data_IF_653889604882
#
_entry.id   IF_653889604882
#
_cell.length_a   1.000
_cell.length_b   1.000
_cell.length_c   1.000
_cell.angle_alpha   90.00
_cell.angle_beta   90.00
_cell.angle_gamma   90.00
#
_symmetry.space_group_name_H-M   'P 1'
#
loop_
_entity.id
_entity.type
_entity.pdbx_description
1 polymer ?
#
# COMPACT_ATOMS: atom_id res chain seq x y z
N UNK A 1 4.28 -21.98 -19.38
CA UNK A 1 4.69 -21.59 -18.09
C UNK A 1 4.20 -21.11 -17.01
N UNK A 2 4.65 -21.56 -15.80
CA UNK A 2 4.11 -20.93 -14.69
C UNK A 2 4.25 -19.13 -14.89
N UNK A 3 3.42 -18.35 -14.49
CA UNK A 3 3.98 -16.65 -14.44
C UNK A 3 4.54 -16.49 -13.12
N UNK A 4 5.53 -15.45 -13.32
CA UNK A 4 6.81 -15.09 -12.48
C UNK A 4 6.48 -13.69 -11.94
N UNK A 5 6.45 -13.76 -10.46
CA UNK A 5 6.31 -12.31 -9.89
C UNK A 5 7.71 -11.80 -8.95
N UNK A 6 8.31 -10.31 -8.88
CA UNK A 6 9.07 -10.13 -7.89
C UNK A 6 8.17 -9.09 -7.08
N UNK A 7 8.32 -9.29 -5.76
CA UNK A 7 7.57 -8.82 -4.79
C UNK A 7 8.46 -7.98 -3.44
N UNK A 8 8.71 -6.71 -3.64
CA UNK A 8 9.55 -6.44 -2.26
C UNK A 8 8.39 -5.59 -1.66
N UNK A 9 9.19 -5.94 -0.10
CA UNK A 9 8.02 -5.85 0.75
C UNK A 9 7.23 -6.85 1.63
N UNK A 10 7.57 -7.84 0.79
CA UNK A 10 6.57 -9.24 0.77
C UNK A 10 6.15 -9.70 2.46
N UNK A 11 6.95 -9.46 3.53
CA UNK A 11 6.80 -9.54 4.26
C UNK A 11 5.76 -8.79 5.27
N UNK A 12 5.76 -7.15 4.62
CA UNK A 12 5.04 -6.16 4.60
C UNK A 12 3.12 -6.48 4.92
N UNK A 13 2.18 -5.61 4.95
CA UNK A 13 1.11 -5.94 5.42
C UNK A 13 0.19 -6.23 3.99
N UNK A 14 0.51 -5.75 3.12
CA UNK A 14 0.00 -5.72 1.88
C UNK A 14 0.78 -6.41 0.93
N UNK A 15 2.44 -7.04 0.89
CA UNK A 15 2.77 -7.46 0.23
C UNK A 15 2.65 -8.97 0.79
N UNK A 16 2.12 -9.56 1.83
CA UNK A 16 1.96 -10.88 2.20
C UNK A 16 0.60 -11.17 1.57
N UNK A 17 -0.38 -10.44 1.74
CA UNK A 17 -1.43 -10.24 1.35
C UNK A 17 -2.00 -10.98 -0.21
N UNK A 18 -0.29 -9.79 -0.95
CA UNK A 18 -0.27 -10.24 -2.86
C UNK A 18 0.04 -11.15 -3.11
N UNK A 19 1.37 -11.48 -2.02
CA UNK A 19 1.87 -12.79 -2.28
C UNK A 19 1.23 -14.08 -1.71
N UNK A 20 0.29 -14.09 -1.04
CA UNK A 20 -0.34 -15.26 -0.79
C UNK A 20 -1.64 -15.73 -1.74
N UNK A 21 -2.00 -14.67 -2.15
CA UNK A 21 -3.39 -14.52 -3.27
C UNK A 21 -1.99 -14.66 -4.81
N UNK A 22 -0.97 -14.30 -5.26
CA UNK A 22 -0.37 -14.86 -6.09
C UNK A 22 -0.02 -16.13 -6.29
N UNK A 23 0.26 -16.76 -5.32
CA UNK A 23 0.94 -18.26 -4.86
C UNK A 23 -0.34 -19.19 -5.28
N UNK A 24 -1.54 -18.61 -5.19
CA UNK A 24 -2.99 -19.26 -4.51
C UNK A 24 -3.60 -19.37 -6.16
N UNK A 25 -3.28 -18.15 -6.51
CA UNK A 25 -3.18 -18.25 -8.27
C UNK A 25 -2.32 -18.99 -9.50
N UNK A 26 -1.37 -19.96 -8.51
CA UNK A 26 0.10 -20.66 -9.24
C UNK A 26 1.24 -19.99 -9.66
N UNK A 27 1.00 -18.46 -9.50
CA UNK A 27 2.80 -17.93 -9.62
C UNK A 27 3.11 -18.19 -8.74
N UNK A 28 4.72 -18.29 -9.63
CA UNK A 28 5.77 -18.64 -8.72
C UNK A 28 6.70 -17.06 -8.05
N UNK A 29 6.49 -16.58 -6.66
CA UNK A 29 6.58 -15.27 -6.44
C UNK A 29 8.45 -15.44 -5.45
N UNK A 30 9.39 -14.42 -5.87
CA UNK A 30 10.41 -13.81 -5.20
C UNK A 30 9.88 -13.09 -4.40
N UNK A 31 10.21 -12.97 -3.00
CA UNK A 31 9.71 -12.12 -2.23
C UNK A 31 11.26 -11.42 -1.96
N UNK A 32 11.52 -10.07 -1.44
CA UNK A 32 12.37 -9.10 -0.98
C UNK A 32 11.52 -8.40 0.12
N UNK A 33 12.48 -8.55 1.36
CA UNK A 33 11.90 -7.92 2.69
C UNK A 33 13.41 -7.75 3.19
N UNK A 34 13.72 -6.45 4.18
CA UNK A 34 14.46 -6.21 4.43
C UNK A 34 14.05 -6.20 6.51
N UNK A 35 13.01 -6.69 6.73
CA UNK A 35 12.59 -6.96 8.37
C UNK A 35 12.99 -6.02 8.89
N UNK A 36 12.73 -4.85 8.52
CA UNK A 36 13.44 -3.52 9.63
C UNK A 36 12.19 -3.64 10.46
N UNK A 37 12.83 -3.30 11.56
CA UNK A 37 12.24 -3.21 12.96
C UNK A 37 11.36 -1.38 13.29
N UNK A 38 10.71 -1.38 12.17
CA UNK A 38 10.00 0.17 12.47
C UNK A 38 8.77 -0.50 13.62
N UNK A 39 8.07 -1.64 13.68
CA UNK A 39 7.34 -2.09 14.49
C UNK A 39 7.82 -3.77 14.58
N UNK A 40 7.12 -4.59 15.53
CA UNK A 40 7.38 -5.90 16.35
C UNK A 40 7.82 -6.57 14.55
N UNK A 41 9.08 -7.03 14.73
CA UNK A 41 9.52 -7.83 13.51
C UNK A 41 8.90 -9.43 13.84
N UNK A 42 8.52 -9.81 14.72
CA UNK A 42 7.85 -10.73 14.82
C UNK A 42 6.53 -11.16 14.01
N UNK A 43 5.74 -10.37 13.78
CA UNK A 43 4.63 -10.17 12.74
C UNK A 43 5.65 -10.44 11.15
N UNK A 44 6.36 -9.88 10.86
CA UNK A 44 6.84 -9.54 9.75
C UNK A 44 7.34 -11.33 9.49
N UNK A 45 8.41 -11.59 10.36
CA UNK A 45 9.04 -13.24 10.68
C UNK A 45 7.72 -14.17 10.25
N UNK A 46 6.26 -14.22 10.88
CA UNK A 46 5.41 -14.77 11.21
C UNK A 46 5.20 -14.68 9.82
N UNK A 47 4.40 -13.66 8.99
CA UNK A 47 4.07 -13.68 7.71
C UNK A 47 5.09 -14.23 6.77
N UNK A 48 6.53 -14.05 6.48
CA UNK A 48 7.23 -14.79 5.82
C UNK A 48 7.65 -15.59 6.05
N UNK A 49 7.59 -16.71 7.47
CA UNK A 49 6.84 -17.83 7.53
C UNK A 49 6.05 -18.89 6.62
N UNK A 50 4.98 -18.39 6.60
CA UNK A 50 3.72 -18.51 6.33
C UNK A 50 3.88 -19.13 4.91
N UNK A 51 4.32 -17.60 4.03
CA UNK A 51 4.58 -17.88 2.67
C UNK A 51 5.82 -19.14 2.65
N UNK A 52 6.97 -19.02 3.00
CA UNK A 52 8.08 -19.73 2.92
C UNK A 52 7.20 -21.59 2.82
N UNK A 53 6.00 -21.62 3.38
CA UNK A 53 5.65 -22.57 3.50
C UNK A 53 5.17 -23.30 1.95
N UNK A 54 4.97 -22.30 0.98
CA UNK A 54 4.47 -22.94 -0.44
C UNK A 54 5.74 -22.64 -1.28
N UNK A 55 6.29 -24.15 -1.74
CA UNK A 55 7.01 -24.36 -2.38
C UNK A 55 7.85 -23.33 -3.92
N UNK A 56 6.26 -22.77 -4.26
CA UNK A 56 6.65 -21.37 -5.51
C UNK A 56 7.12 -20.15 -4.72
N UNK A 57 7.44 -20.04 -3.52
CA UNK A 57 7.87 -18.99 -3.05
C UNK A 57 9.35 -18.75 -2.28
N UNK A 58 9.85 -18.15 -2.94
CA UNK A 58 11.46 -17.66 -2.95
C UNK A 58 11.35 -16.42 -1.77
N UNK A 59 11.62 -16.65 -0.78
CA UNK A 59 11.98 -15.55 0.31
C UNK A 59 13.94 -15.04 0.67
N UNK A 60 13.51 -13.99 0.21
CA UNK A 60 14.71 -13.78 0.26
C UNK A 60 15.02 -12.22 1.69
N UNK A 61 15.80 -12.07 2.37
CA UNK A 61 16.40 -10.96 3.32
C UNK A 61 17.16 -10.21 2.60
N UNK A 62 16.80 -8.40 2.45
CA UNK A 62 17.64 -7.74 1.95
C UNK A 62 17.22 -6.32 1.92
N UNK A 63 17.78 -5.19 1.86
CA UNK A 63 17.21 -4.08 1.95
C UNK A 63 17.14 -3.18 0.44
N UNK A 64 15.87 -2.86 -0.13
CA UNK A 64 15.78 -2.79 -1.78
C UNK A 64 16.85 -1.75 -1.82
N UNK A 65 17.47 -0.66 -0.78
CA UNK A 65 17.97 0.42 -0.81
C UNK A 65 19.69 -0.08 -1.49
N UNK A 66 19.81 -1.17 -1.11
CA UNK A 66 21.29 -2.23 -1.35
C UNK A 66 21.36 -2.19 -2.70
N UNK A 67 22.54 -1.31 -3.22
CA UNK A 67 23.04 -1.54 -4.48
C UNK A 67 22.99 -2.73 -5.07
N UNK A 68 22.54 -2.64 -5.88
CA UNK A 68 23.14 -4.06 -7.28
C UNK A 68 22.08 -5.06 -6.82
N UNK A 69 21.43 -4.87 -5.37
CA UNK A 69 20.95 -6.57 -4.76
C UNK A 69 19.31 -6.25 -5.86
N UNK A 70 18.40 -5.37 -6.08
CA UNK A 70 17.58 -5.43 -7.23
C UNK A 70 18.04 -6.04 -8.42
N UNK A 71 18.75 -5.35 -8.93
CA UNK A 71 19.86 -5.86 -10.55
C UNK A 71 19.89 -7.60 -10.74
N UNK A 72 20.84 -8.05 -9.24
CA UNK A 72 20.56 -9.39 -8.87
C UNK A 72 19.96 -10.74 -9.18
N UNK A 73 18.83 -9.76 -8.36
CA UNK A 73 17.37 -10.37 -8.27
C UNK A 73 16.79 -10.44 -9.45
N UNK A 74 16.09 -9.38 -10.48
CA UNK A 74 15.86 -9.44 -11.28
C UNK A 74 16.68 -10.07 -12.77
N UNK A 75 17.84 -9.94 -12.45
CA UNK A 75 18.64 -11.10 -13.54
C UNK A 75 18.48 -12.56 -13.45
N UNK A 76 18.31 -12.48 -11.86
CA UNK A 76 18.06 -14.52 -11.67
C UNK A 76 16.49 -14.78 -11.55
N UNK A 77 15.91 -14.16 -11.40
CA UNK A 77 14.27 -14.40 -11.03
C UNK A 77 13.37 -14.71 -12.68
N UNK A 78 13.98 -13.27 -12.99
CA UNK A 78 13.55 -13.33 -14.56
C UNK A 78 12.10 -12.97 -14.05
N UNK A 79 11.64 -12.12 -13.36
CA UNK A 79 10.09 -11.88 -13.63
C UNK A 79 9.10 -11.63 -14.51
N UNK A 80 8.51 -12.04 -15.25
CA UNK A 80 6.96 -11.45 -15.60
C UNK A 80 6.51 -9.91 -15.46
N UNK A 81 6.08 -9.85 -13.72
CA UNK A 81 5.98 -8.33 -13.31
C UNK A 81 6.83 -8.15 -11.88
N UNK A 82 7.40 -6.83 -11.75
CA UNK A 82 7.84 -6.48 -10.59
C UNK A 82 6.73 -5.81 -9.93
N UNK A 83 6.48 -5.72 -8.48
CA UNK A 83 5.50 -5.47 -7.45
C UNK A 83 6.20 -4.73 -6.23
N UNK A 84 6.50 -3.53 -6.94
CA UNK A 84 7.57 -2.89 -5.59
C UNK A 84 6.57 -2.15 -4.81
N UNK A 85 6.31 -2.24 -3.42
CA UNK A 85 5.68 -2.09 -2.10
C UNK A 85 6.54 -1.71 -0.81
N UNK A 86 7.97 -2.67 -0.69
CA UNK A 86 8.82 -1.81 -0.13
C UNK A 86 8.90 -0.45 -0.02
N UNK A 87 8.48 0.13 1.19
CA UNK A 87 8.50 1.09 1.34
C UNK A 87 8.51 1.81 3.21
N UNK A 88 9.41 3.08 3.50
CA UNK A 88 9.23 3.55 4.91
C UNK A 88 8.08 3.89 4.72
N UNK A 89 7.09 3.70 5.52
CA UNK A 89 5.48 4.03 5.42
C UNK A 89 5.19 5.05 7.11
N UNK A 90 4.15 5.95 6.58
CA UNK A 90 3.98 6.59 7.96
C UNK A 90 4.01 7.67 7.71
N UNK A 91 2.72 9.08 7.92
CA UNK A 91 3.32 10.31 7.90
C UNK A 91 3.67 10.98 8.73
N UNK A 92 3.61 10.58 10.53
CA UNK A 92 3.92 11.20 11.32
C UNK A 92 5.45 10.87 11.45
N UNK A 93 5.94 9.58 11.53
CA UNK A 93 7.63 9.25 11.41
C UNK A 93 8.34 9.93 10.74
N UNK A 94 7.95 10.79 9.46
CA UNK A 94 8.96 11.06 7.99
C UNK A 94 9.32 12.78 9.21
N UNK A 95 8.62 13.04 10.05
CA UNK A 95 9.28 14.41 10.63
C UNK A 95 9.88 13.86 11.15
N UNK A 96 10.01 12.82 12.27
CA UNK A 96 11.01 12.53 13.19
C UNK A 96 12.39 11.17 12.17
N UNK A 97 12.05 10.93 11.66
CA UNK A 97 13.17 10.36 10.78
C UNK A 97 13.03 10.23 8.91
N UNK A 98 13.03 11.50 8.72
CA UNK A 98 13.27 11.90 7.28
C UNK A 98 14.48 10.32 6.61
N UNK A 99 15.56 10.86 6.91
CA UNK A 99 16.51 9.45 6.34
C UNK A 99 16.27 8.33 6.00
N UNK A 100 14.80 7.86 6.97
CA UNK A 100 14.68 6.29 6.61
C UNK A 100 13.81 7.11 5.23
N UNK A 101 13.68 7.56 5.50
CA UNK A 101 12.46 8.12 3.91
C UNK A 101 13.10 8.10 2.44
N UNK A 102 14.27 8.77 2.95
CA UNK A 102 15.35 9.05 1.34
C UNK A 102 16.19 7.84 1.09
N UNK A 103 15.93 6.81 1.97
CA UNK A 103 16.77 5.47 1.68
C UNK A 103 15.97 4.57 1.25
N UNK A 104 14.60 4.24 2.18
CA UNK A 104 14.03 3.22 1.44
C UNK A 104 13.34 3.95 -0.15
N UNK A 105 13.00 4.58 0.61
CA UNK A 105 11.47 4.99 -0.99
C UNK A 105 11.88 6.14 -2.18
N UNK A 106 13.46 6.61 -2.09
CA UNK A 106 13.99 7.57 -3.12
C UNK A 106 15.12 6.51 -3.37
N UNK A 107 15.90 6.13 -2.75
CA UNK A 107 17.03 5.64 -2.95
C UNK A 107 16.84 3.56 -3.61
N UNK A 108 15.49 3.19 -2.35
CA UNK A 108 14.75 1.94 -3.14
C UNK A 108 14.30 2.23 -4.25
N UNK A 109 13.67 2.92 -4.44
CA UNK A 109 12.94 3.12 -5.91
C UNK A 109 13.81 3.26 -7.02
N UNK A 110 14.76 4.67 -6.77
CA UNK A 110 15.83 4.17 -7.73
C UNK A 110 16.49 2.38 -8.28
N UNK A 111 16.94 1.54 -7.10
CA UNK A 111 17.05 0.51 -7.02
C UNK A 111 16.46 -0.23 -8.22
N UNK A 112 15.47 -0.25 -8.32
CA UNK A 112 13.95 -1.10 -8.58
C UNK A 112 14.27 -0.71 -10.33
N UNK A 113 14.32 0.94 -10.50
CA UNK A 113 14.18 1.20 -11.62
C UNK A 113 15.23 1.42 -12.52
N UNK A 114 16.24 1.21 -11.73
CA UNK A 114 17.76 0.64 -12.09
C UNK A 114 17.79 -0.98 -12.81
N UNK A 115 17.46 -1.82 -11.98
CA UNK A 115 17.35 -3.01 -12.32
C UNK A 115 16.16 -3.57 -13.48
N UNK A 116 14.54 -2.54 -13.35
CA UNK A 116 13.73 -2.60 -14.22
C UNK A 116 14.55 -2.12 -15.88
N UNK A 117 15.34 -0.90 -15.77
CA UNK A 117 15.91 -0.54 -16.95
C UNK A 117 17.11 -2.02 -17.34
N UNK A 118 17.63 -2.21 -16.61
CA UNK A 118 18.53 -3.49 -17.46
C UNK A 118 17.97 -4.61 -17.88
N UNK A 119 16.98 -5.20 -17.96
CA UNK A 119 15.70 -6.27 -18.14
C UNK A 119 14.60 -5.54 -17.48
N UNK A 120 13.79 -4.96 -18.56
CA UNK A 120 12.34 -4.93 -18.61
C UNK A 120 11.51 -5.74 -18.36
N UNK A 121 10.34 -5.48 -17.36
CA UNK A 121 9.75 -6.92 -16.91
C UNK A 121 8.58 -6.28 -18.09
N UNK A 122 7.36 -7.24 -18.03
CA UNK A 122 6.57 -7.41 -19.06
C UNK A 122 5.62 -6.11 -18.17
N UNK A 123 5.93 -5.89 -16.67
CA UNK A 123 5.10 -4.40 -16.24
C UNK A 123 5.40 -4.39 -14.66
N UNK A 124 5.94 -3.26 -14.53
CA UNK A 124 6.14 -2.52 -13.61
C UNK A 124 4.90 -1.92 -12.50
N UNK A 125 4.89 -2.59 -11.27
CA UNK A 125 4.13 -2.13 -10.73
C UNK A 125 4.57 -1.35 -9.17
N UNK A 126 4.35 -0.06 -8.78
CA UNK A 126 4.56 0.58 -7.69
C UNK A 126 4.19 1.36 -7.22
N UNK A 127 3.81 1.17 -5.38
CA UNK A 127 3.25 1.52 -4.77
C UNK A 127 3.65 2.87 -4.29
N UNK A 128 2.25 3.83 -4.75
CA UNK A 128 2.44 5.19 -4.50
C UNK A 128 1.56 5.75 -2.71
N UNK A 129 0.85 6.31 -2.56
CA UNK A 129 -0.14 6.88 -1.82
C UNK A 129 -0.75 8.14 -1.95
N UNK A 130 -2.09 8.06 -1.44
CA UNK A 130 -3.09 8.87 -1.65
C UNK A 130 -2.48 10.36 -0.89
N UNK A 131 -1.42 10.46 -0.04
CA UNK A 131 -0.97 11.53 0.53
C UNK A 131 -0.29 12.47 -0.33
N UNK A 132 -0.08 12.00 -1.73
CA UNK A 132 0.37 12.82 -2.70
C UNK A 132 -0.03 13.75 -3.02
N UNK A 133 -1.72 14.02 -2.92
CA UNK A 133 -2.75 15.11 -3.34
C UNK A 133 -2.53 15.92 -2.02
N UNK A 134 -2.00 15.67 -0.83
CA UNK A 134 -1.46 16.94 -0.27
C UNK A 134 -2.20 17.92 -0.02
N UNK A 135 -2.13 19.32 -0.22
CA UNK A 135 -3.18 20.01 0.20
C UNK A 135 -4.33 20.42 -0.50
N UNK A 136 -4.82 19.24 -1.96
CA UNK A 136 -5.53 19.19 -2.46
C UNK A 136 -6.58 19.15 -1.98
N UNK A 137 -7.87 20.14 -1.95
CA UNK A 137 -9.55 20.36 -1.13
C UNK A 137 -10.76 19.45 -1.84
N UNK A 138 -9.98 19.74 -3.21
CA UNK A 138 -11.23 19.08 -3.99
C UNK A 138 -11.39 17.29 -3.67
N UNK A 139 -12.10 16.92 -4.30
CA UNK A 139 -12.56 15.24 -3.72
C UNK A 139 -14.35 15.33 -4.01
N UNK A 140 -14.06 13.78 -4.42
CA UNK A 140 -12.96 12.96 -4.44
C UNK A 140 -11.67 12.73 -4.88
N UNK A 141 -10.70 12.20 -4.43
CA UNK A 141 -9.47 12.36 -5.42
C UNK A 141 -9.36 11.74 -6.60
N UNK A 142 -8.94 12.72 -7.73
CA UNK A 142 -8.57 11.66 -9.07
C UNK A 142 -7.60 11.86 -9.34
N UNK A 143 -6.98 10.93 -10.09
CA UNK A 143 -5.92 10.71 -10.60
C UNK A 143 -5.12 12.03 -11.18
N UNK A 144 -5.92 12.63 -12.53
CA UNK A 144 -5.69 13.26 -13.02
C UNK A 144 -5.40 15.01 -12.04
N UNK A 145 -6.11 15.26 -10.91
CA UNK A 145 -5.64 16.58 -9.65
C UNK A 145 -4.46 16.72 -9.51
N UNK A 146 -3.36 17.69 -9.38
CA UNK A 146 -2.42 18.23 -9.17
C UNK A 146 -2.52 17.76 -7.77
N UNK A 147 -1.09 17.30 -7.60
CA UNK A 147 -0.02 16.43 -6.37
C UNK A 147 1.09 16.99 -6.27
N UNK A 148 0.85 18.93 -6.15
CA UNK A 148 2.25 19.62 -6.27
C UNK A 148 2.65 19.73 -4.39
N UNK A 149 1.76 20.24 -3.70
CA UNK A 149 1.96 20.64 -2.36
C UNK A 149 1.65 19.71 -1.21
N UNK A 150 3.06 18.72 -1.81
CA UNK A 150 2.76 17.84 -0.62
C UNK A 150 3.02 18.23 0.80
N UNK A 151 2.24 17.89 1.84
CA UNK A 151 2.22 18.10 3.59
C UNK A 151 2.80 17.47 4.49
N UNK A 152 3.94 15.98 4.07
CA UNK A 152 4.62 15.86 4.40
C UNK A 152 5.92 15.15 3.94
N UNK A 153 6.55 15.02 4.27
CA UNK A 153 8.07 14.07 3.90
C UNK A 153 7.46 12.96 3.42
N UNK A 154 7.00 11.79 3.78
CA UNK A 154 6.89 10.80 3.29
C UNK A 154 6.06 10.70 2.10
N UNK A 155 5.06 11.77 1.97
CA UNK A 155 4.32 12.34 0.80
C UNK A 155 4.86 12.58 -0.48
N UNK A 156 6.27 13.54 -0.29
CA UNK A 156 7.58 13.95 -0.84
C UNK A 156 7.94 12.79 -1.55
N UNK A 157 8.70 12.35 -0.74
CA UNK A 157 9.38 11.08 -1.32
C UNK A 157 8.83 10.35 -2.04
N UNK A 158 7.15 9.97 -1.72
CA UNK A 158 6.39 8.99 -2.82
C UNK A 158 6.01 9.92 -3.62
N UNK A 159 5.98 10.93 -4.02
CA UNK A 159 5.40 12.07 -5.45
C UNK A 159 7.08 12.05 -6.21
N UNK A 160 8.12 12.01 -4.96
CA UNK A 160 9.53 11.78 -6.28
C UNK A 160 9.81 10.55 -6.87
N UNK A 161 8.92 9.29 -6.26
CA UNK A 161 8.92 8.03 -6.75
C UNK A 161 8.24 8.02 -7.97
N UNK A 162 7.01 9.03 -8.00
CA UNK A 162 6.25 8.96 -9.10
C UNK A 162 6.51 9.52 -10.33
N UNK A 163 7.54 10.68 -9.89
CA UNK A 163 8.37 11.52 -11.17
C UNK A 163 9.48 10.59 -11.70
N UNK A 164 10.05 9.98 -10.85
CA UNK A 164 11.11 9.03 -11.30
C UNK A 164 10.61 8.06 -12.28
N UNK A 165 9.62 7.19 -11.72
CA UNK A 165 9.47 6.21 -12.36
C UNK A 165 8.59 6.68 -13.61
N UNK A 166 7.85 7.78 -13.99
CA UNK A 166 7.38 8.05 -15.37
C UNK A 166 8.37 8.72 -16.10
N UNK A 167 9.93 9.39 -15.61
CA UNK A 167 11.30 9.23 -16.58
C UNK A 167 11.57 8.19 -17.01
N UNK A 168 11.42 7.05 -16.14
CA UNK A 168 12.33 5.89 -16.27
C UNK A 168 11.28 5.16 -17.40
N UNK A 169 10.03 5.35 -17.92
CA UNK A 169 9.23 4.69 -18.70
C UNK A 169 9.24 5.31 -19.61
N UNK A 170 9.17 6.58 -19.45
CA UNK A 170 9.60 7.74 -21.50
C UNK A 170 11.03 7.29 -21.50
N UNK A 171 11.94 7.22 -20.84
CA UNK A 171 13.26 7.19 -21.44
C UNK A 171 13.80 5.87 -21.65
N UNK A 172 12.88 4.83 -21.57
CA UNK A 172 13.71 3.50 -21.17
C UNK A 172 12.13 2.47 -21.98
N UNK A 173 11.14 3.19 -21.84
CA UNK A 173 9.61 2.30 -22.64
C UNK A 173 9.53 1.00 -21.36
N UNK A 174 9.77 1.47 -20.34
CA UNK A 174 9.24 0.36 -19.20
C UNK A 174 8.23 1.06 -18.29
N UNK A 175 7.22 -0.11 -19.04
CA UNK A 175 5.44 -0.03 -18.48
C UNK A 175 5.32 -0.25 -17.09
N UNK A 176 4.66 1.08 -16.53
CA UNK A 176 4.46 1.45 -15.20
C UNK A 176 3.44 1.81 -14.94
N UNK A 177 3.01 1.09 -14.02
CA UNK A 177 1.48 1.47 -12.74
C UNK A 177 1.98 2.22 -11.48
N UNK A 178 1.73 3.22 -11.10
CA UNK A 178 1.76 3.60 -9.69
C UNK A 178 0.46 3.73 -9.22
N UNK A 179 0.35 3.48 -7.84
CA UNK A 179 -0.87 2.67 -7.25
C UNK A 179 -1.05 4.07 -6.18
N UNK A 180 -2.01 4.81 -6.44
CA UNK A 180 -2.15 5.53 -5.24
C UNK A 180 -3.48 4.76 -4.15
N UNK A 181 -2.69 4.16 -3.15
CA UNK A 181 -3.47 3.27 -2.29
C UNK A 181 -4.14 4.88 -0.90
N UNK A 182 -5.29 4.26 -0.51
CA UNK A 182 -5.46 5.06 0.42
C UNK A 182 -5.54 3.95 2.05
N UNK A 183 -6.78 4.23 3.09
CA UNK A 183 -6.31 3.77 4.21
C UNK A 183 -6.57 2.23 4.40
N UNK A 184 -5.75 1.65 4.02
CA UNK A 184 -5.51 0.02 4.23
C UNK A 184 -5.68 -0.78 5.46
N UNK A 185 -6.77 -1.59 5.49
CA UNK A 185 -6.44 -2.29 6.81
C UNK A 185 -7.20 -3.54 6.66
N UNK A 186 -7.08 -4.70 7.52
CA UNK A 186 -7.74 -5.88 7.68
C UNK A 186 -6.70 -6.89 8.56
N UNK A 187 -6.45 -8.09 8.71
CA UNK A 187 -5.95 -9.14 9.13
C UNK A 187 -4.21 -9.01 8.65
N UNK A 188 -3.28 -9.41 9.97
CA UNK A 188 -1.89 -8.86 9.98
C UNK A 188 -1.83 -7.36 9.48
N UNK A 189 -2.41 -6.49 9.72
CA UNK A 189 -2.25 -4.82 9.45
C UNK A 189 -1.25 -4.67 10.47
N UNK A 190 -0.78 -3.53 10.07
CA UNK A 190 0.38 -2.52 10.74
C UNK A 190 0.13 -2.26 12.57
N UNK A 191 0.95 -2.24 13.18
CA UNK A 191 0.78 -1.70 14.95
C UNK A 191 0.65 -0.22 14.79
N UNK A 192 0.81 0.34 14.23
CA UNK A 192 0.97 1.67 14.03
C UNK A 192 -0.61 2.56 13.46
N UNK A 193 -1.30 1.66 12.96
CA UNK A 193 -2.51 1.85 11.94
C UNK A 193 -3.61 2.02 13.51
N UNK A 194 -4.67 2.75 13.21
CA UNK A 194 -5.84 2.84 13.87
C UNK A 194 -6.36 1.98 14.35
N UNK A 195 -6.61 0.92 13.54
CA UNK A 195 -7.44 -0.72 14.06
C UNK A 195 -6.93 -1.23 15.03
N UNK A 196 -5.45 -0.91 14.64
CA UNK A 196 -4.44 -1.94 15.51
C UNK A 196 -4.18 -0.80 16.94
N UNK A 197 -3.96 -0.05 16.92
CA UNK A 197 -3.72 0.75 18.56
C UNK A 197 -5.28 0.45 19.01
N UNK A 198 -5.98 0.96 18.31
CA UNK A 198 -7.58 1.11 19.07
C UNK A 198 -7.84 -0.40 19.72
N UNK A 199 -8.38 -1.16 18.93
CA UNK A 199 -8.45 -2.77 19.24
C UNK A 199 -7.66 -3.12 20.60
N UNK A 200 -6.23 -2.75 20.16
CA UNK A 200 -5.41 -3.16 21.88
C UNK A 200 -5.46 -1.87 22.67
N UNK A 201 -5.88 -0.91 23.00
CA UNK A 201 -6.22 0.03 24.09
C UNK A 201 -7.17 -0.51 24.39
N UNK A 202 -8.87 -0.67 23.77
CA UNK A 202 -10.07 -1.43 24.31
C UNK A 202 -9.82 -2.73 24.77
N UNK A 203 -8.88 -3.24 24.45
CA UNK A 203 -8.70 -4.97 25.23
C UNK A 203 -8.11 -4.22 26.53
N UNK A 204 -6.89 -3.31 26.63
CA UNK A 204 -6.69 -3.25 27.32
C UNK A 204 -7.49 -2.61 28.90
N UNK A 205 -8.66 -1.96 28.39
CA UNK A 205 -8.94 -0.78 29.39
C UNK A 205 -8.53 0.69 29.29
N UNK A 206 -7.49 0.78 28.76
CA UNK A 206 -6.75 1.83 28.32
C UNK A 206 -7.39 2.37 27.11
N UNK A 207 -7.67 4.18 27.18
CA UNK A 207 -8.34 5.15 26.49
C UNK A 207 -7.63 5.20 24.76
N UNK A 208 -8.40 5.77 23.93
CA UNK A 208 -8.31 6.04 22.47
C UNK A 208 -7.79 7.10 22.60
N UNK A 209 -7.15 7.88 21.72
CA UNK A 209 -7.33 8.64 20.70
C UNK A 209 -7.81 9.06 19.91
N UNK A 210 -8.19 10.05 19.89
CA UNK A 210 -9.47 10.49 18.82
C UNK A 210 -9.52 11.84 18.26
N UNK A 211 -8.38 11.93 17.38
CA UNK A 211 -7.76 13.02 16.82
C UNK A 211 -8.83 13.71 15.72
N UNK A 212 -8.76 15.17 15.71
CA UNK A 212 -9.70 16.60 15.45
C UNK A 212 -11.20 15.78 15.64
N UNK A 213 -11.33 15.74 16.94
CA UNK A 213 -12.66 15.71 18.11
C UNK A 213 -13.11 14.47 17.19
N UNK A 214 -12.83 13.47 16.35
CA UNK A 214 -13.73 12.88 15.79
C UNK A 214 -13.86 12.93 14.34
N UNK A 215 -14.06 14.19 14.02
CA UNK A 215 -14.24 14.64 12.74
C UNK A 215 -13.73 14.55 11.69
N UNK A 216 -13.10 12.93 11.46
CA UNK A 216 -12.61 12.99 10.26
C UNK A 216 -13.15 11.84 9.58
N UNK A 217 -12.98 11.73 8.46
CA UNK A 217 -13.23 10.78 7.39
C UNK A 217 -11.95 10.25 6.37
N UNK A 218 -12.28 8.86 6.48
CA UNK A 218 -10.98 7.84 5.38
C UNK A 218 -12.15 7.57 4.58
N UNK A 219 -11.13 6.37 3.29
CA UNK A 219 -11.60 5.62 2.84
C UNK A 219 -10.97 4.50 3.04
N UNK A 220 -11.92 3.64 3.86
CA UNK A 220 -11.23 2.79 4.26
C UNK A 220 -11.23 1.24 3.39
N UNK A 221 -10.41 0.75 3.06
CA UNK A 221 -9.99 -0.41 1.40
C UNK A 221 -9.57 -1.69 2.48
N UNK A 222 -10.40 -2.68 2.42
CA UNK A 222 -10.21 -3.73 3.02
C UNK A 222 -8.76 -4.27 2.18
N UNK A 223 -8.10 -4.91 3.16
CA UNK A 223 -6.52 -5.82 2.14
C UNK A 223 -7.02 -6.67 1.10
N UNK A 224 -7.72 -7.56 1.21
CA UNK A 224 -8.84 -8.38 -0.09
C UNK A 224 -9.17 -7.43 -1.23
N UNK A 225 -9.92 -7.07 -0.98
CA UNK A 225 -10.19 -5.71 -1.95
C UNK A 225 -9.33 -5.21 -3.16
N UNK A 226 -8.32 -4.41 -2.12
CA UNK A 226 -7.30 -4.11 -2.55
C UNK A 226 -6.30 -4.80 -3.24
N UNK A 227 -5.93 -5.78 -2.82
CA UNK A 227 -5.03 -7.46 -3.64
C UNK A 227 -5.58 -7.46 -4.42
N UNK A 228 -6.96 -8.08 -4.79
CA UNK A 228 -7.53 -7.75 -6.03
C UNK A 228 -7.89 -6.71 -7.14
N UNK A 229 -7.60 -5.57 -6.67
CA UNK A 229 -7.34 -4.95 -7.56
C UNK A 229 -5.62 -4.66 -7.83
N UNK A 230 -4.86 -5.23 -7.25
CA UNK A 230 -3.72 -5.01 -7.84
C UNK A 230 -3.39 -6.21 -9.02
N UNK A 231 -4.15 -7.49 -8.10
CA UNK A 231 -3.34 -8.56 -9.30
C UNK A 231 -4.45 -8.70 -10.49
N UNK A 232 -6.04 -8.05 -10.69
CA UNK A 232 -5.90 -7.84 -12.47
C UNK A 232 -4.94 -6.66 -12.81
N UNK A 233 -4.76 -5.12 -12.21
CA UNK A 233 -3.89 -4.49 -12.46
C UNK A 233 -2.39 -5.11 -13.55
N UNK A 234 -2.36 -6.46 -12.99
CA UNK A 234 -0.51 -6.83 -13.28
C UNK A 234 -0.89 -7.36 -14.96
N UNK A 235 -2.25 -7.58 -15.32
CA UNK A 235 -2.60 -7.69 -16.36
C UNK A 235 -2.82 -6.74 -17.42
N UNK A 236 -3.08 -5.54 -16.77
CA UNK A 236 -3.59 -4.15 -17.66
C UNK A 236 -2.40 -3.03 -18.18
N UNK A 237 -1.73 -3.37 -18.74
CA UNK A 237 -0.40 -2.27 -18.75
C UNK A 237 -0.54 -1.40 -19.59
N UNK A 238 0.12 -0.23 -19.11
CA UNK A 238 0.10 1.08 -19.82
C UNK A 238 0.28 0.47 -21.89
N UNK A 239 -0.65 1.34 -22.15
CA UNK A 239 -0.03 1.57 -23.58
C UNK A 239 0.06 2.75 -24.40
N UNK A 240 -0.38 2.98 -25.46
CA UNK A 240 -0.54 3.99 -25.96
C UNK A 240 -1.99 5.13 -26.07
N UNK A 241 -3.08 4.42 -25.77
CA UNK A 241 -4.44 4.86 -25.96
C UNK A 241 -4.95 4.42 -24.20
N UNK A 242 -5.33 5.71 -23.97
CA UNK A 242 -6.13 6.34 -22.97
C UNK A 242 -7.32 5.31 -22.87
N UNK A 243 -8.17 4.47 -21.90
CA UNK A 243 -9.54 3.79 -21.88
C UNK A 243 -10.64 5.03 -21.34
N UNK A 244 -10.12 5.99 -21.14
CA UNK A 244 -11.48 7.08 -21.08
C UNK A 244 -10.95 8.31 -20.60
N UNK A 245 -11.90 9.02 -20.49
CA UNK A 245 -12.15 10.42 -20.07
C UNK A 245 -10.69 11.04 -18.55
N UNK A 246 -10.93 9.67 -17.44
CA UNK A 246 -10.47 9.74 -16.25
C UNK A 246 -8.98 9.54 -16.42
N UNK A 247 -8.13 8.51 -17.21
CA UNK A 247 -7.48 8.28 -17.71
C UNK A 247 -6.04 8.86 -17.32
N UNK A 248 -5.38 8.71 -16.66
CA UNK A 248 -3.86 9.47 -15.57
C UNK A 248 -3.05 8.75 -16.70
N UNK A 249 -2.76 8.04 -18.41
CA UNK A 249 -1.79 7.78 -18.85
C UNK A 249 -1.51 8.71 -18.82
N UNK A 250 0.04 8.69 -19.54
CA UNK A 250 0.69 9.79 -19.78
C UNK A 250 0.53 10.19 -21.32
N UNK A 251 0.95 10.89 -21.55
CA UNK A 251 0.80 11.15 -23.52
C UNK A 251 2.43 10.94 -24.03
N UNK A 252 3.32 10.87 -23.45
CA UNK A 252 4.68 10.77 -23.95
C UNK A 252 5.60 9.10 -23.54
N UNK A 253 4.82 8.64 -22.02
CA UNK A 253 5.29 7.34 -22.02
C UNK A 253 4.26 6.28 -21.68
N UNK A 254 4.53 4.84 -21.88
CA UNK A 254 4.13 4.11 -21.16
C UNK A 254 3.63 4.06 -19.45
N UNK A 255 3.19 5.09 -18.83
CA UNK A 255 2.96 5.14 -17.46
C UNK A 255 1.82 5.41 -17.17
N UNK A 256 1.08 4.98 -15.91
CA UNK A 256 -0.01 5.99 -15.24
C UNK A 256 -0.35 5.38 -14.36
N UNK A 257 -0.88 6.05 -13.32
CA UNK A 257 -0.81 6.74 -12.01
C UNK A 257 -2.63 6.25 -11.80
N UNK A 258 -3.00 4.94 -10.97
CA UNK A 258 -4.28 4.60 -10.46
C UNK A 258 -4.47 4.27 -8.45
N UNK A 259 -5.75 5.25 -8.69
CA UNK A 259 -6.37 5.21 -7.02
C UNK A 259 -7.02 3.42 -6.93
N UNK A 260 -6.47 3.43 -6.14
CA UNK A 260 -6.71 1.78 -4.99
C UNK A 260 -7.68 2.32 -3.85
N UNK A 261 -8.82 2.66 -4.05
CA UNK A 261 -9.76 3.18 -2.73
C UNK A 261 -11.34 2.21 -3.04
N UNK A 262 -11.87 2.60 -1.98
CA UNK A 262 -13.72 2.37 -2.02
C UNK A 262 -14.52 3.09 -2.29
N UNK A 263 -13.82 4.43 -2.80
CA UNK A 263 -14.66 5.75 -3.07
C UNK A 263 -15.75 5.92 -2.24
N UNK A 264 -15.88 5.27 -0.50
CA UNK A 264 -16.84 5.83 0.33
C UNK A 264 -15.96 6.08 1.29
N UNK A 265 -16.03 7.55 1.88
CA UNK A 265 -15.52 7.98 2.74
C UNK A 265 -16.40 7.79 4.20
N UNK A 266 -15.78 6.79 5.31
CA UNK A 266 -16.00 6.53 6.50
C UNK A 266 -16.00 7.43 7.58
N UNK A 267 -16.59 7.60 8.62
CA UNK A 267 -16.31 9.18 9.69
C UNK A 267 -15.57 7.92 10.94
N UNK A 268 -14.76 8.50 11.34
CA UNK A 268 -13.26 8.01 12.33
C UNK A 268 -14.74 7.30 13.20
N UNK A 269 -15.41 8.33 14.05
CA UNK A 269 -16.32 7.54 15.01
C UNK A 269 -16.78 6.12 14.72
N UNK A 270 -18.02 6.24 13.71
CA UNK A 270 -18.16 5.02 12.80
C UNK A 270 -17.33 3.78 12.47
N UNK A 271 -16.23 4.21 12.33
CA UNK A 271 -14.85 2.97 12.44
C UNK A 271 -14.79 2.65 13.92
N UNK A 272 -14.61 3.53 14.84
CA UNK A 272 -14.88 3.45 15.77
C UNK A 272 -15.55 2.30 16.40
N UNK A 273 -16.99 2.76 16.30
CA UNK A 273 -18.04 2.05 16.75
C UNK A 273 -18.15 0.89 16.18
N UNK A 274 -17.32 0.14 15.04
CA UNK A 274 -17.43 -0.84 14.38
C UNK A 274 -16.92 -1.78 15.14
N UNK A 275 -15.53 -1.19 15.73
CA UNK A 275 -14.33 -1.80 16.57
C UNK A 275 -15.23 -2.70 18.04
N UNK A 276 -15.76 -1.58 18.25
CA UNK A 276 -16.44 -1.75 19.75
C UNK A 276 -17.72 -2.69 19.30
N UNK A 277 -18.47 -2.81 18.46
CA UNK A 277 -18.76 -3.72 18.37
C UNK A 277 -18.14 -5.21 18.13
N UNK A 278 -17.39 -5.11 17.02
CA UNK A 278 -16.90 -6.46 16.53
C UNK A 278 -16.21 -6.91 18.28
N UNK A 279 -15.36 -6.23 19.12
CA UNK A 279 -14.86 -6.46 20.58
C UNK A 279 -15.91 -6.93 21.68
N UNK A 280 -17.25 -6.29 21.29
CA UNK A 280 -18.20 -6.55 22.46
C UNK A 280 -17.76 -5.26 23.80
N UNK A 281 -17.13 -4.21 23.19
CA UNK A 281 -16.51 -3.31 24.44
C UNK A 281 -16.54 -1.92 23.96
N UNK A 282 -16.97 -0.78 25.23
CA UNK A 282 -16.85 0.32 24.79
C UNK A 282 -15.80 0.71 24.90
N UNK A 283 -15.32 1.45 23.42
CA UNK A 283 -13.92 2.36 24.23
C UNK A 283 -14.05 3.77 24.90
N UNK A 284 -13.48 3.97 26.05
CA UNK A 284 -12.85 4.98 26.64
C UNK A 284 -12.13 6.34 25.53
N UNK A 285 -12.99 7.07 25.22
CA UNK A 285 -12.73 8.29 24.06
C UNK A 285 -11.60 9.36 24.78
N UNK A 286 -10.63 9.39 24.21
CA UNK A 286 -10.13 10.56 24.70
C UNK A 286 -9.63 11.71 23.25
N UNK A 287 -10.98 13.15 23.71
CA UNK A 287 -10.73 13.47 22.12
C UNK A 287 -9.68 14.37 21.99
N UNK A 288 -8.72 14.70 21.15
CA UNK A 288 -7.67 15.47 20.64
C UNK A 288 -7.65 16.57 19.73
N UNK A 289 -7.32 17.59 19.71
CA UNK A 289 -7.06 18.45 18.49
C UNK A 289 -6.29 17.64 17.39
N UNK A 290 -6.59 18.06 16.00
CA UNK A 290 -5.90 17.75 14.90
C UNK A 290 -4.59 17.36 14.98
N UNK A 291 -3.76 16.44 14.26
CA UNK A 291 -2.47 16.49 14.52
C UNK A 291 -1.68 17.23 13.02
N UNK A 292 -0.66 17.80 13.59
CA UNK A 292 0.03 18.57 11.93
C UNK A 292 0.47 17.09 11.02
N UNK A 293 0.33 17.36 10.09
CA UNK A 293 0.49 16.78 8.82
C UNK A 293 -1.21 15.75 8.37
N UNK A 294 -1.79 15.83 9.37
CA UNK A 294 -3.22 14.96 8.80
C UNK A 294 -4.34 15.84 8.19
N UNK A 295 -4.77 15.28 7.15
CA UNK A 295 -5.84 16.25 6.64
C UNK A 295 -7.56 15.61 7.22
N UNK A 296 -7.84 16.60 7.47
CA UNK A 296 -9.75 16.19 7.72
C UNK A 296 -10.55 14.91 6.90
N UNK A 297 -9.92 15.06 5.38
CA UNK A 297 -10.66 13.92 4.84
C UNK A 297 -9.98 13.54 3.74
N UNK A 298 -10.37 12.43 3.12
CA UNK A 298 -9.47 11.67 1.94
C UNK A 298 -9.98 10.29 1.32
N UNK A 299 -11.11 10.39 0.53
CA UNK A 299 -11.54 9.74 -0.59
C UNK A 299 -10.82 9.39 -1.82
N UNK A 300 -11.09 8.37 -2.05
CA UNK A 300 -10.47 7.97 -4.08
C UNK A 300 -11.56 8.31 -5.09
N UNK A 301 -11.39 8.61 -6.28
CA UNK A 301 -12.39 8.69 -7.29
C UNK A 301 -11.72 6.97 -7.97
N UNK A 302 -13.00 6.23 -7.80
CA UNK A 302 -12.38 4.80 -8.24
C UNK A 302 -12.81 4.52 -10.05
N UNK A 303 -12.83 5.59 -10.09
CA UNK A 303 -14.08 5.60 -11.88
C UNK A 303 -12.61 4.93 -12.60
N UNK A 304 -10.97 5.48 -12.71
CA UNK A 304 -10.12 4.78 -13.47
C UNK A 304 -9.66 3.63 -13.11
N UNK A 305 -10.10 2.94 -11.87
CA UNK A 305 -9.97 1.42 -11.92
C UNK A 305 -11.15 0.73 -11.92
N UNK A 306 -11.97 1.11 -11.73
CA UNK A 306 -13.34 0.01 -12.40
C UNK A 306 -13.19 0.12 -13.76
N UNK A 307 -12.62 1.45 -14.86
CA UNK A 307 -12.87 1.28 -16.28
C UNK A 307 -11.42 0.18 -16.77
N UNK A 308 -10.33 0.18 -16.02
CA UNK A 308 -9.29 -0.61 -16.48
C UNK A 308 -9.65 -2.29 -15.97
N UNK A 309 -10.19 -2.70 -14.92
CA UNK A 309 -10.32 -4.12 -14.44
C UNK A 309 -11.58 -4.33 -13.91
N UNK A 310 -12.64 -3.45 -14.13
CA UNK A 310 -14.21 -4.01 -13.94
C UNK A 310 -14.57 -3.50 -12.49
N UNK A 311 -15.34 -3.56 -11.95
CA UNK A 311 -16.08 -3.75 -10.31
C UNK A 311 -15.17 -4.42 -9.68
N UNK A 312 -14.54 -3.74 -8.23
CA UNK A 312 -13.64 -4.69 -7.56
C UNK A 312 -14.98 -5.29 -6.56
N UNK A 313 -14.10 -6.15 -5.61
CA UNK A 313 -15.25 -6.40 -4.57
C UNK A 313 -15.17 -5.23 -3.06
N UNK A 314 -16.39 -5.23 -2.28
CA UNK A 314 -16.43 -3.98 -1.37
C UNK A 314 -16.66 -4.69 -0.11
N UNK A 315 -15.46 -4.64 1.11
CA UNK A 315 -16.22 -5.68 1.86
C UNK A 315 -16.79 -4.75 2.88
N UNK A 316 -17.56 -4.49 3.43
CA UNK A 316 -17.90 -3.47 4.77
C UNK A 316 -17.41 -3.66 5.74
N UNK A 317 -17.75 -2.25 6.09
CA UNK A 317 -16.34 -1.64 7.28
C UNK A 317 -16.52 -2.59 8.36
N UNK A 318 -17.77 -3.28 9.16
CA UNK A 318 -18.24 -4.40 9.82
C UNK A 318 -17.76 -5.21 9.58
N UNK A 319 -17.41 -5.96 8.75
CA UNK A 319 -17.09 -7.18 8.14
C UNK A 319 -15.97 -7.01 8.24
N UNK A 320 -15.18 -6.24 7.60
CA UNK A 320 -13.54 -6.22 7.57
C UNK A 320 -13.31 -5.61 8.92
N UNK A 321 -13.83 -5.41 10.05
CA UNK A 321 -12.62 -4.87 11.09
C UNK A 321 -13.39 -6.38 12.37
N UNK A 322 -14.35 -6.91 11.55
CA UNK A 322 -14.81 -8.08 12.70
C UNK A 322 -13.59 -9.42 12.26
N UNK A 323 -13.54 -9.36 10.93
CA UNK A 323 -12.56 -10.39 10.79
C UNK A 323 -10.78 -9.75 11.29
N UNK A 324 -10.93 -8.92 10.98
CA UNK A 324 -9.45 -8.25 12.03
C UNK A 324 -8.95 -8.73 13.44
N UNK A 325 -10.45 -8.12 14.33
CA UNK A 325 -10.67 -8.63 15.54
C UNK A 325 -10.20 -10.23 15.70
N UNK A 326 -10.98 -10.85 15.11
CA UNK A 326 -11.18 -12.48 14.97
C UNK A 326 -9.72 -12.69 15.04
N UNK A 327 -8.95 -12.34 14.06
CA UNK A 327 -7.13 -12.78 13.86
C UNK A 327 -6.46 -11.97 14.97
N UNK A 328 -7.10 -10.65 15.11
CA UNK A 328 -6.27 -10.20 16.59
C UNK A 328 -6.20 -10.92 17.69
N UNK A 329 -7.84 -11.35 18.29
CA UNK A 329 -7.70 -12.22 19.47
C UNK A 329 -6.67 -13.69 19.08
N UNK A 330 -7.12 -14.19 18.12
CA UNK A 330 -5.99 -15.59 18.04
C UNK A 330 -4.48 -15.44 18.14
N UNK A 331 -4.49 -14.32 17.14
CA UNK A 331 -2.70 -14.53 17.49
C UNK A 331 -1.76 -13.78 18.81
N UNK A 332 -2.79 -12.99 19.32
CA UNK A 332 -2.13 -12.59 20.59
C UNK A 332 -2.73 -13.24 21.40
N UNK A 333 -3.86 -14.14 21.62
CA UNK A 333 -4.68 -15.24 22.47
C UNK A 333 -5.30 -14.15 23.81
N UNK A 334 -6.33 -13.03 23.75
CA UNK A 334 -7.08 -12.56 24.03
C UNK A 334 -8.50 -12.09 23.59
#
# INVERSE_FOLDING_TARGET
MARSALVTGSAGFIGYHLCSRLLADGWTVTGLDAMTPYYDVRLKERRHAMLAQNGAFRPVIGAVEAAGQMAALVDDARPDAIIHLAAQAGVRHSIDAPRDYMSANVSGTFEVLEAARARVPGHLLIASTSSVYGANTSMPYAETDRADHQMSFYAATKKAGEGMAHSYAHLYGIPTTMFRFFTVYGPWGRPDMALFKFTRAILAGAPIEVYNHGEMQRDFTYVDDLVEGIVRLIGIVPGTEPVGAADSLSPVAPWRAVNIGNGAPVRLLDFVEAIEGALGQRATKQMMPMQPGDVPATWADATLIRDLVGPLPRTEITEGVRRFVSWYREYYRV
#
